data_IF_153089382931
#
_entry.id   IF_153089382931
#
_cell.length_a   1.000
_cell.length_b   1.000
_cell.length_c   1.000
_cell.angle_alpha   90.00
_cell.angle_beta   90.00
_cell.angle_gamma   90.00
#
_symmetry.space_group_name_H-M   'P 1'
#
loop_
_entity.id
_entity.type
_entity.pdbx_description
1 polymer ?
#
# COMPACT_ATOMS: atom_id res chain seq x y z
N UNK A 1 -0.79 -2.60 -11.86
CA UNK A 1 0.42 -3.02 -11.75
C UNK A 1 0.59 -4.22 -11.22
N UNK A 2 1.63 -5.17 -11.48
CA UNK A 2 1.90 -5.85 -10.63
C UNK A 2 2.91 -6.31 -9.31
N UNK A 3 2.91 -6.47 -7.94
CA UNK A 3 3.38 -6.26 -7.07
C UNK A 3 3.87 -7.60 -6.48
N UNK A 4 5.01 -8.01 -5.78
CA UNK A 4 5.78 -8.89 -5.01
C UNK A 4 4.53 -9.39 -3.91
N UNK A 5 4.16 -10.35 -3.91
CA UNK A 5 3.42 -10.92 -2.48
C UNK A 5 3.66 -10.64 -1.71
N UNK A 6 5.08 -11.03 -1.46
CA UNK A 6 6.02 -10.90 -0.27
C UNK A 6 5.75 -9.45 0.35
N UNK A 7 6.25 -8.50 -0.81
CA UNK A 7 6.44 -7.51 0.05
C UNK A 7 4.78 -6.81 0.55
N UNK A 8 3.58 -7.16 -0.02
CA UNK A 8 2.44 -6.86 0.48
C UNK A 8 2.09 -7.51 1.78
N UNK A 9 2.67 -8.99 1.76
CA UNK A 9 2.50 -9.51 2.76
C UNK A 9 3.43 -8.72 4.17
N UNK A 10 4.78 -8.06 3.75
CA UNK A 10 5.37 -7.08 4.70
C UNK A 10 4.47 -6.49 5.40
N UNK A 11 4.16 -5.61 4.49
CA UNK A 11 3.48 -4.13 4.73
C UNK A 11 2.44 -4.15 5.33
N UNK A 12 0.97 -5.38 5.27
CA UNK A 12 0.14 -6.01 5.82
C UNK A 12 0.60 -6.46 7.37
N UNK A 13 1.04 -7.48 7.49
CA UNK A 13 1.76 -8.16 8.92
C UNK A 13 2.53 -7.01 9.32
N UNK A 14 3.60 -6.00 9.03
CA UNK A 14 4.79 -5.64 9.78
C UNK A 14 5.87 -6.25 9.97
N UNK A 15 6.28 -7.68 9.17
CA UNK A 15 7.22 -9.04 9.39
C UNK A 15 8.36 -8.81 7.99
N UNK A 16 9.47 -8.49 8.65
CA UNK A 16 10.11 -8.76 7.34
C UNK A 16 10.16 -11.00 6.67
N UNK A 17 10.35 -10.53 5.39
CA UNK A 17 9.68 -11.62 4.63
C UNK A 17 11.40 -12.29 4.22
N UNK A 18 11.65 -13.33 4.44
CA UNK A 18 13.15 -13.64 4.02
C UNK A 18 13.85 -13.30 2.52
N UNK A 19 12.07 -13.75 1.34
CA UNK A 19 12.42 -13.12 -0.12
C UNK A 19 12.49 -11.99 0.05
N UNK A 20 12.79 -10.87 0.68
CA UNK A 20 12.37 -9.57 0.26
C UNK A 20 14.22 -9.18 0.31
N UNK A 21 14.46 -8.21 -0.06
CA UNK A 21 16.19 -7.66 -0.19
C UNK A 21 15.60 -6.03 -0.13
N UNK A 22 16.79 -5.38 0.40
CA UNK A 22 16.50 -3.75 0.88
C UNK A 22 16.47 -2.90 0.07
N UNK A 23 16.63 -3.56 -1.31
CA UNK A 23 15.71 -2.83 -2.82
C UNK A 23 14.16 -3.12 -3.08
N UNK A 24 14.00 -3.87 -2.24
CA UNK A 24 12.40 -4.06 -2.45
C UNK A 24 11.58 -3.08 -1.02
N UNK A 25 12.88 -2.89 -0.26
CA UNK A 25 12.01 -1.76 0.77
C UNK A 25 12.44 -0.54 0.96
N UNK A 26 13.00 -0.21 0.22
CA UNK A 26 13.15 1.54 -0.49
C UNK A 26 11.84 2.24 -0.54
N UNK A 27 11.58 3.75 -1.11
CA UNK A 27 11.05 4.62 -1.09
C UNK A 27 10.36 4.64 -2.63
N UNK A 28 11.96 4.36 -3.62
CA UNK A 28 11.67 4.35 -4.68
C UNK A 28 11.31 2.70 -5.10
N UNK A 29 11.14 1.83 -5.08
CA UNK A 29 10.52 0.43 -4.99
C UNK A 29 8.81 0.70 -4.29
N UNK A 30 8.19 1.52 -3.56
CA UNK A 30 7.13 1.49 -2.79
C UNK A 30 6.60 2.69 -4.01
N UNK A 31 6.94 3.69 -4.20
CA UNK A 31 6.43 4.62 -5.33
C UNK A 31 5.38 3.85 -6.28
N UNK A 32 6.12 3.09 -7.04
CA UNK A 32 5.06 2.44 -8.03
C UNK A 32 3.54 2.26 -7.53
N UNK A 33 3.48 1.11 -6.62
CA UNK A 33 2.64 0.65 -5.22
C UNK A 33 2.08 2.15 -5.03
N UNK A 34 2.23 2.94 -4.34
CA UNK A 34 1.18 3.83 -3.96
C UNK A 34 0.41 4.83 -4.98
N UNK A 35 1.46 5.13 -6.45
CA UNK A 35 0.82 5.48 -7.63
C UNK A 35 0.00 4.87 -8.17
N UNK A 36 -0.05 3.23 -7.84
CA UNK A 36 -0.93 2.36 -8.82
C UNK A 36 -2.30 2.33 -7.89
N UNK A 37 -2.35 2.52 -6.33
CA UNK A 37 -3.51 2.47 -5.83
C UNK A 37 -3.55 3.93 -5.58
N UNK A 38 -3.15 4.95 -5.42
CA UNK A 38 -4.08 6.29 -5.53
C UNK A 38 -3.31 7.41 -6.48
N UNK A 39 -3.09 7.09 -7.77
CA UNK A 39 -3.03 7.79 -8.64
C UNK A 39 -3.26 9.58 -8.64
N UNK A 40 -2.13 10.51 -8.75
CA UNK A 40 -1.66 11.63 -8.28
C UNK A 40 -1.87 12.12 -7.03
N UNK A 41 -1.42 11.30 -6.36
CA UNK A 41 -1.38 11.57 -4.68
C UNK A 41 -0.08 12.24 -4.45
N UNK A 42 0.13 13.73 -4.24
CA UNK A 42 0.95 14.35 -3.24
C UNK A 42 1.34 13.62 -2.09
N UNK A 43 2.38 14.05 -1.45
CA UNK A 43 3.43 13.28 -0.43
C UNK A 43 4.67 14.55 0.01
N UNK A 44 4.83 15.47 -1.10
CA UNK A 44 5.93 16.17 -0.78
C UNK A 44 7.42 15.98 -0.24
N UNK A 45 7.53 15.09 0.81
CA UNK A 45 8.58 14.88 1.29
C UNK A 45 8.83 13.14 1.51
N UNK A 46 9.98 12.96 2.01
CA UNK A 46 9.84 11.70 2.58
C UNK A 46 9.06 11.04 3.95
N UNK A 47 8.75 12.33 4.83
CA UNK A 47 8.01 12.07 6.09
C UNK A 47 6.59 12.14 5.40
N UNK A 48 6.12 12.20 4.36
CA UNK A 48 4.88 12.69 4.16
C UNK A 48 4.78 11.34 3.32
N UNK A 49 5.53 10.85 2.55
CA UNK A 49 5.47 9.23 1.75
C UNK A 49 5.41 8.37 3.03
N UNK A 50 5.90 8.35 4.52
CA UNK A 50 5.73 7.40 5.11
C UNK A 50 4.46 7.60 5.69
N UNK A 51 3.54 9.01 5.95
CA UNK A 51 2.30 8.83 6.52
C UNK A 51 1.54 8.49 5.33
N UNK A 52 1.81 8.81 4.23
CA UNK A 52 0.95 7.87 3.14
C UNK A 52 0.87 6.21 3.21
N UNK A 53 1.99 6.03 3.67
CA UNK A 53 2.19 4.53 3.71
C UNK A 53 1.06 4.39 5.19
N UNK A 54 1.22 4.36 6.01
CA UNK A 54 0.92 4.03 7.39
C UNK A 54 -0.73 4.54 7.07
N UNK A 55 -1.11 5.54 6.71
CA UNK A 55 -2.44 6.30 6.87
C UNK A 55 -3.68 5.98 5.63
N UNK A 56 -2.59 5.71 4.53
CA UNK A 56 -3.64 5.51 3.35
C UNK A 56 -2.96 3.78 3.00
N UNK A 57 -2.42 3.57 2.41
CA UNK A 57 -1.95 2.48 1.77
C UNK A 57 -1.73 1.45 2.78
N UNK A 58 -1.18 1.43 3.70
CA UNK A 58 -1.29 -0.56 5.02
C UNK A 58 -2.92 -0.30 4.94
N UNK A 59 -3.56 0.55 5.34
CA UNK A 59 -5.34 -0.05 5.58
C UNK A 59 -5.70 -0.38 4.55
N UNK A 60 -5.29 0.27 3.56
CA UNK A 60 -6.08 -0.57 2.16
C UNK A 60 -5.29 -1.86 1.87
N UNK A 61 -4.20 -2.05 2.17
CA UNK A 61 -3.78 -3.22 2.04
C UNK A 61 -4.69 -4.54 3.11
N UNK A 62 -4.50 -3.88 3.75
CA UNK A 62 -5.06 -4.76 5.14
C UNK A 62 -6.37 -5.43 4.86
N UNK A 63 -6.87 -4.33 4.24
CA UNK A 63 -8.60 -4.48 3.42
C UNK A 63 -8.36 -5.38 2.66
N UNK A 64 -7.69 -5.26 1.57
CA UNK A 64 -7.99 -5.89 0.30
C UNK A 64 -7.61 -7.25 0.06
N UNK A 65 -6.31 -7.61 1.12
CA UNK A 65 -5.67 -8.96 1.21
C UNK A 65 -5.53 -8.96 2.35
N UNK A 66 -6.78 -9.27 3.18
CA UNK A 66 -6.97 -9.71 4.32
C UNK A 66 -6.82 -11.04 4.66
N UNK A 67 -6.77 -12.03 3.66
CA UNK A 67 -6.11 -13.08 3.83
C UNK A 67 -4.39 -13.53 4.68
N UNK A 68 -3.97 -12.59 3.93
CA UNK A 68 -2.38 -12.18 3.74
C UNK A 68 -2.27 -12.20 5.95
N UNK A 69 -3.36 -11.28 6.43
CA UNK A 69 -2.92 -11.39 7.94
C UNK A 69 -3.00 -12.63 8.77
N UNK A 70 -3.63 -13.62 7.97
CA UNK A 70 -3.11 -15.20 8.73
C UNK A 70 -2.47 -15.96 7.87
N UNK A 71 -2.45 -15.46 6.86
CA UNK A 71 -1.16 -16.42 5.86
C UNK A 71 0.23 -16.66 6.66
N UNK A 72 0.78 -17.90 6.89
CA UNK A 72 1.92 -17.77 7.62
C UNK A 72 3.15 -17.67 6.27
N UNK A 73 4.71 -17.19 6.55
CA UNK A 73 5.39 -16.63 5.86
C UNK A 73 5.86 -17.61 4.83
N UNK A 74 6.16 -19.34 5.42
CA UNK A 74 6.39 -19.74 4.27
C UNK A 74 5.43 -20.55 3.35
N UNK A 75 4.15 -19.71 3.50
CA UNK A 75 3.26 -20.46 2.04
C UNK A 75 3.65 -19.13 1.30
N UNK A 76 3.84 -17.95 1.60
CA UNK A 76 4.48 -16.76 0.78
C UNK A 76 5.12 -17.34 -0.38
N UNK A 77 5.05 -17.82 -2.04
CA UNK A 77 6.00 -18.21 -2.78
C UNK A 77 6.80 -16.93 -2.81
N UNK A 78 8.35 -17.28 -3.02
CA UNK A 78 9.47 -16.02 -3.71
C UNK A 78 9.31 -15.25 -4.98
N UNK A 79 8.99 -16.25 -5.56
CA UNK A 79 8.12 -15.56 -7.21
C UNK A 79 6.61 -14.92 -7.61
N UNK A 80 5.55 -15.02 -6.53
CA UNK A 80 4.31 -14.82 -6.30
C UNK A 80 4.45 -13.26 -6.91
N UNK A 81 3.47 -12.69 -7.40
CA UNK A 81 2.81 -11.40 -7.79
C UNK A 81 1.51 -11.44 -7.47
N UNK A 82 1.14 -10.13 -7.02
CA UNK A 82 -0.36 -9.46 -6.96
C UNK A 82 -0.40 -8.89 -8.12
N UNK A 83 -2.00 -8.55 -8.33
CA UNK A 83 -2.06 -7.45 -9.43
C UNK A 83 -2.41 -6.26 -8.25
N UNK A 84 -2.07 -4.85 -8.68
CA UNK A 84 -2.79 -3.79 -7.82
C UNK A 84 -3.86 -3.50 -8.70
N UNK A 85 -5.35 -3.13 -8.18
CA UNK A 85 -5.90 -2.36 -8.78
C UNK A 85 -5.96 -0.92 -8.19
N UNK A 86 -6.51 -0.09 -8.81
CA UNK A 86 -7.07 1.22 -8.47
C UNK A 86 -8.16 1.35 -7.28
N UNK A 87 -7.67 2.23 -6.49
CA UNK A 87 -8.48 2.93 -5.16
C UNK A 87 -9.47 4.14 -5.42
N UNK A 88 -8.31 4.68 -5.25
CA UNK A 88 -8.89 6.22 -5.17
C UNK A 88 -8.17 7.44 -5.92
N UNK A 89 -8.23 7.94 -7.42
CA UNK A 89 -7.19 8.74 -7.73
C UNK A 89 -7.01 10.01 -6.89
N UNK A 90 -6.16 10.60 -6.70
CA UNK A 90 -6.03 12.40 -6.05
C UNK A 90 -6.01 13.00 -6.93
N UNK A 91 -6.08 14.31 -7.10
CA UNK A 91 -5.96 15.87 -8.25
C UNK A 91 -4.45 16.66 -7.49
N UNK A 92 -3.61 15.74 -6.85
CA UNK A 92 -2.06 16.67 -7.08
C UNK A 92 -1.94 17.00 -5.61
N UNK A 93 -3.25 17.10 -4.73
CA UNK A 93 -3.46 17.95 -3.11
C UNK A 93 -2.43 17.10 -2.26
N UNK A 94 -2.16 17.28 -0.99
CA UNK A 94 -2.11 16.70 -0.04
C UNK A 94 -3.11 15.84 0.11
N UNK A 95 -3.26 14.65 0.70
CA UNK A 95 -4.29 13.80 0.91
C UNK A 95 -5.14 14.22 2.24
N UNK A 96 -4.06 15.00 2.75
CA UNK A 96 -4.64 15.53 4.13
C UNK A 96 -5.63 16.83 3.99
N UNK A 97 -4.64 17.66 3.03
CA UNK A 97 -5.61 18.76 3.02
C UNK A 97 -7.25 18.84 2.13
N UNK A 98 -7.73 17.27 1.27
CA UNK A 98 -8.73 17.20 0.77
C UNK A 98 -9.69 16.73 1.37
N UNK A 99 -10.62 17.34 2.15
CA UNK A 99 -11.98 16.49 3.20
C UNK A 99 -12.40 15.60 2.46
N UNK A 100 -12.56 16.55 1.25
CA UNK A 100 -13.86 15.36 0.32
C UNK A 100 -13.10 14.04 -0.13
N UNK A 101 -11.65 13.90 -0.56
CA UNK A 101 -11.11 12.97 -0.52
C UNK A 101 -10.78 11.99 0.37
N UNK A 102 -10.67 13.02 2.00
CA UNK A 102 -10.81 11.78 2.87
C UNK A 102 -11.94 11.44 3.36
N UNK A 103 -13.01 12.01 2.88
CA UNK A 103 -14.52 11.22 3.19
C UNK A 103 -14.71 10.02 2.34
N UNK A 104 -13.89 10.32 1.40
CA UNK A 104 -14.32 8.85 0.09
C UNK A 104 -13.42 7.87 0.55
N UNK A 105 -12.16 8.13 0.90
CA UNK A 105 -11.15 7.20 1.35
C UNK A 105 -11.47 6.27 2.66
N UNK A 106 -11.89 7.28 3.66
CA UNK A 106 -12.70 6.51 4.65
C UNK A 106 -14.22 5.42 4.29
N UNK A 107 -14.83 5.99 3.61
CA UNK A 107 -16.19 5.49 2.79
C UNK A 107 -15.49 3.86 2.33
N UNK A 108 -14.32 3.79 1.54
CA UNK A 108 -14.21 2.64 1.03
C UNK A 108 -13.28 1.78 2.26
N UNK A 109 -12.69 2.29 3.44
CA UNK A 109 -12.39 1.77 4.39
C UNK A 109 -13.46 1.12 5.11
N UNK A 110 -14.42 1.50 5.65
CA UNK A 110 -15.37 1.06 5.91
C UNK A 110 -16.48 0.21 5.23
N UNK A 111 -16.47 0.28 3.92
CA UNK A 111 -17.84 -0.70 3.48
C UNK A 111 -17.07 -2.46 3.11
N UNK A 112 -17.80 -3.01 4.20
CA UNK A 112 -17.44 -4.66 4.13
C UNK A 112 -17.17 -5.34 3.14
#
# INVERSE_FOLDING_TARGET
MKVKTAVLWWLVNNKEHESLTDKDKTIEALMPLVEALFPGINYYSITGFSQVMRDCVIPVLKKRFSELLTTPAEAIKPKATTEIAKVLPSKGYEWQESTKWRSKFEKILAAA
#
